data_IF_549670634723
#
_entry.id   IF_549670634723
#
_cell.length_a   1.000
_cell.length_b   1.000
_cell.length_c   1.000
_cell.angle_alpha   90.00
_cell.angle_beta   90.00
_cell.angle_gamma   90.00
#
_symmetry.space_group_name_H-M   'P 1'
#
loop_
_entity.id
_entity.type
_entity.pdbx_description
1 polymer ?
#
# COMPACT_ATOMS: atom_id res chain seq x y z
N UNK A 1 -22.39 13.55 0.14
CA UNK A 1 -20.64 13.34 0.00
C UNK A 1 -20.51 14.84 0.73
N UNK A 2 -19.93 14.10 2.16
CA UNK A 2 -20.00 15.27 2.89
C UNK A 2 -19.19 16.46 3.04
N UNK A 3 -19.19 17.61 3.72
CA UNK A 3 -18.42 18.80 3.48
C UNK A 3 -17.02 18.28 4.12
N UNK A 4 -17.27 17.71 5.45
CA UNK A 4 -16.43 17.33 6.52
C UNK A 4 -15.20 16.79 5.89
N UNK A 5 -15.35 15.64 5.32
CA UNK A 5 -14.72 14.39 4.32
C UNK A 5 -13.63 15.28 3.56
N UNK A 6 -13.99 16.45 2.83
CA UNK A 6 -13.12 17.27 1.83
C UNK A 6 -12.02 17.86 2.90
N UNK A 7 -12.75 18.15 4.08
CA UNK A 7 -11.83 19.47 4.90
C UNK A 7 -10.42 18.39 5.33
N UNK A 8 -10.85 17.37 6.08
CA UNK A 8 -9.97 16.28 6.80
C UNK A 8 -8.83 15.64 5.79
N UNK A 9 -9.45 15.55 4.58
CA UNK A 9 -8.83 14.85 3.14
C UNK A 9 -7.39 16.26 3.17
N UNK A 10 -7.51 17.25 2.88
CA UNK A 10 -7.25 18.61 2.32
C UNK A 10 -5.75 18.67 3.60
N UNK A 11 -6.24 18.51 4.63
CA UNK A 11 -5.75 18.84 6.28
C UNK A 11 -4.57 17.87 6.05
N UNK A 12 -5.21 16.67 5.91
CA UNK A 12 -3.66 15.29 6.06
C UNK A 12 -3.17 15.40 5.19
N UNK A 13 -3.20 16.18 3.84
CA UNK A 13 -2.43 16.30 2.84
C UNK A 13 -1.16 17.47 2.98
N UNK A 14 -1.97 18.52 3.69
CA UNK A 14 -0.82 19.75 4.50
C UNK A 14 -0.05 19.02 4.82
N UNK A 15 -0.51 17.83 6.34
CA UNK A 15 0.34 18.02 7.03
C UNK A 15 0.82 16.40 6.95
N UNK A 16 0.74 16.26 5.95
CA UNK A 16 1.80 14.91 5.06
C UNK A 16 3.15 15.45 4.50
N UNK A 17 2.84 16.76 3.57
CA UNK A 17 3.67 17.73 3.14
C UNK A 17 4.78 18.27 4.07
N UNK A 18 4.31 18.66 5.25
CA UNK A 18 4.92 19.42 6.80
C UNK A 18 5.73 18.29 7.13
N UNK A 19 5.30 17.48 7.70
CA UNK A 19 6.10 15.92 8.15
C UNK A 19 7.42 15.41 6.95
N UNK A 20 7.12 15.41 5.53
CA UNK A 20 8.23 15.38 4.87
C UNK A 20 9.52 15.80 5.23
N UNK A 21 9.12 17.59 5.57
CA UNK A 21 10.53 18.63 5.79
C UNK A 21 10.76 18.16 7.12
N UNK A 22 9.97 17.50 8.06
CA UNK A 22 10.34 17.73 9.38
C UNK A 22 11.60 16.31 9.51
N UNK A 23 12.44 16.19 11.11
CA UNK A 23 13.17 15.08 11.16
C UNK A 23 12.25 14.22 11.85
N UNK A 24 13.26 13.04 11.61
CA UNK A 24 12.48 11.65 12.12
C UNK A 24 12.36 11.96 14.13
N UNK A 25 11.96 11.52 14.36
CA UNK A 25 11.61 11.97 16.26
C UNK A 25 11.19 13.02 16.58
N UNK A 26 10.88 13.82 15.28
CA UNK A 26 10.61 15.42 15.78
C UNK A 26 9.45 15.72 16.37
N UNK A 27 9.32 16.45 17.32
CA UNK A 27 7.80 16.74 17.97
C UNK A 27 6.84 17.69 16.90
N UNK A 28 5.30 16.86 17.21
CA UNK A 28 4.45 17.21 15.97
C UNK A 28 3.38 18.18 16.75
N UNK A 29 3.10 19.05 16.18
CA UNK A 29 1.87 20.30 16.91
C UNK A 29 0.87 19.24 17.47
N UNK A 30 0.73 20.23 18.66
CA UNK A 30 -0.68 19.66 19.14
C UNK A 30 -1.97 19.75 18.62
N UNK A 31 -3.13 19.50 19.18
CA UNK A 31 -4.31 19.56 18.54
C UNK A 31 -4.67 21.27 18.74
N UNK A 32 -4.50 21.67 19.71
CA UNK A 32 -4.90 22.82 19.67
C UNK A 32 -4.13 23.77 18.91
N UNK A 33 -2.88 23.72 18.61
CA UNK A 33 -2.18 24.45 17.65
C UNK A 33 -2.20 24.58 16.52
N UNK A 34 -2.74 23.17 15.54
CA UNK A 34 -3.53 22.78 14.41
C UNK A 34 -4.80 23.72 14.10
N UNK A 35 -5.10 23.36 15.34
CA UNK A 35 -6.57 24.14 15.10
C UNK A 35 -6.50 25.62 14.95
N UNK A 36 -6.08 26.33 15.74
CA UNK A 36 -5.41 27.85 15.59
C UNK A 36 -4.60 28.47 14.22
N UNK A 37 -3.70 27.39 13.64
CA UNK A 37 -2.82 27.58 12.75
C UNK A 37 -3.67 27.41 11.09
N UNK A 38 -4.45 26.12 11.24
CA UNK A 38 -5.06 25.46 10.16
C UNK A 38 -7.04 26.40 9.98
N UNK A 39 -7.19 26.95 10.83
CA UNK A 39 -8.44 27.54 10.98
C UNK A 39 -9.68 26.28 11.05
N UNK A 40 -9.47 25.44 11.10
CA UNK A 40 -10.16 23.94 11.57
C UNK A 40 -10.89 23.59 12.77
N UNK A 41 -11.90 23.26 12.60
CA UNK A 41 -13.01 22.65 14.07
C UNK A 41 -11.45 21.32 14.40
N UNK A 42 -11.98 21.05 15.72
CA UNK A 42 -11.18 19.47 16.26
C UNK A 42 -11.84 18.26 15.81
N UNK A 43 -12.96 18.20 15.36
CA UNK A 43 -12.85 16.84 15.13
C UNK A 43 -12.52 16.65 13.32
N UNK A 44 -11.82 17.64 12.93
CA UNK A 44 -11.25 17.64 11.85
C UNK A 44 -9.99 17.37 11.88
N UNK A 45 -9.05 18.01 12.75
CA UNK A 45 -7.50 17.72 13.24
C UNK A 45 -7.49 16.50 13.86
N UNK A 46 -8.57 15.98 14.55
CA UNK A 46 -8.38 14.33 15.01
C UNK A 46 -8.30 13.23 14.59
N UNK A 47 -9.63 13.61 13.07
CA UNK A 47 -9.58 12.97 12.51
C UNK A 47 -8.18 12.60 11.44
N UNK A 48 -7.89 13.60 11.30
CA UNK A 48 -6.42 14.05 10.03
C UNK A 48 -5.41 13.11 11.05
N UNK A 49 -5.12 13.72 12.08
CA UNK A 49 -4.30 13.17 13.12
C UNK A 49 -3.94 11.28 13.27
N UNK A 50 -5.43 10.97 13.16
CA UNK A 50 -5.39 9.29 13.23
C UNK A 50 -5.04 8.79 12.21
N UNK A 51 -5.54 9.33 11.02
CA UNK A 51 -4.91 9.23 9.24
C UNK A 51 -3.50 9.16 9.62
N UNK A 52 -2.72 9.69 9.71
CA UNK A 52 -1.37 10.35 10.05
C UNK A 52 -0.74 8.76 10.38
N UNK A 53 -1.34 8.92 11.95
CA UNK A 53 -0.90 7.52 13.22
C UNK A 53 -1.29 6.07 11.94
N UNK A 54 -2.35 6.00 11.26
CA UNK A 54 -3.03 4.87 11.02
C UNK A 54 -1.59 4.38 9.47
N UNK A 55 -0.88 5.89 8.87
CA UNK A 55 -0.19 5.75 8.07
C UNK A 55 0.76 5.54 8.58
N UNK A 56 1.58 5.41 10.10
CA UNK A 56 2.19 5.44 10.51
C UNK A 56 3.38 6.29 10.31
N UNK A 57 2.81 7.64 9.76
CA UNK A 57 3.46 9.00 10.02
C UNK A 57 4.02 9.62 11.30
N UNK A 58 3.01 9.27 12.27
CA UNK A 58 2.96 9.47 13.41
C UNK A 58 3.35 8.83 14.38
N UNK A 59 3.74 9.03 15.74
CA UNK A 59 3.85 7.71 16.41
C UNK A 59 3.24 8.94 18.15
N UNK A 60 2.01 8.49 18.48
CA UNK A 60 1.65 8.89 19.71
C UNK A 60 2.79 8.70 21.41
N UNK A 61 3.14 9.25 22.20
CA UNK A 61 3.54 9.03 23.35
C UNK A 61 2.78 9.63 24.38
N UNK A 62 2.26 8.34 25.66
CA UNK A 62 1.32 9.01 26.81
C UNK A 62 2.16 10.25 27.19
N UNK A 63 1.18 10.75 27.68
CA UNK A 63 1.61 12.43 28.39
C UNK A 63 3.00 13.18 27.90
N UNK A 64 3.38 12.67 26.70
CA UNK A 64 4.26 13.40 26.04
C UNK A 64 3.99 14.16 24.34
N UNK A 65 2.91 13.78 24.09
CA UNK A 65 2.52 13.89 22.92
C UNK A 65 2.75 13.40 21.25
N UNK A 66 2.77 13.66 19.83
CA UNK A 66 2.39 13.34 18.78
C UNK A 66 4.54 13.80 18.43
N UNK A 67 4.78 12.42 17.98
CA UNK A 67 6.40 12.79 17.29
C UNK A 67 5.80 12.07 16.47
N UNK A 68 6.74 12.68 14.77
CA UNK A 68 7.33 12.40 13.28
C UNK A 68 7.65 11.28 13.70
N UNK A 69 7.08 10.16 12.93
CA UNK A 69 8.01 8.63 12.25
C UNK A 69 8.18 8.55 11.02
N UNK A 70 9.72 8.39 10.83
CA UNK A 70 9.80 8.31 9.56
C UNK A 70 10.69 6.61 9.62
N UNK A 71 10.47 6.16 10.39
CA UNK A 71 11.29 4.82 10.85
C UNK A 71 10.30 4.06 9.18
N UNK A 72 9.22 3.94 9.47
CA UNK A 72 7.98 3.14 8.23
C UNK A 72 7.16 4.30 7.57
N UNK A 73 7.61 5.57 7.58
CA UNK A 73 7.36 7.00 6.62
C UNK A 73 7.68 6.61 5.47
N UNK A 74 7.77 6.16 4.66
CA UNK A 74 8.81 5.96 3.00
C UNK A 74 9.03 4.79 2.65
N UNK A 75 9.01 3.51 3.02
CA UNK A 75 8.91 2.24 3.29
C UNK A 75 7.65 1.52 2.30
N UNK A 76 7.93 2.09 0.78
CA UNK A 76 6.42 1.24 -0.05
C UNK A 76 6.61 0.00 0.67
N UNK A 77 4.98 -0.06 0.65
CA UNK A 77 4.89 -1.69 0.91
C UNK A 77 4.22 -2.46 -0.49
N UNK A 78 5.16 -3.78 -0.11
CA UNK A 78 4.47 -3.96 -1.49
C UNK A 78 4.21 -5.97 -0.90
N UNK A 79 3.26 -6.11 -1.57
CA UNK A 79 2.46 -7.07 -1.59
C UNK A 79 2.75 -8.15 -2.49
N UNK A 80 3.04 -9.58 -1.99
CA UNK A 80 2.94 -10.67 -2.84
C UNK A 80 1.91 -11.62 -2.71
N UNK A 81 1.09 -11.44 -3.55
CA UNK A 81 -0.45 -12.44 -3.53
C UNK A 81 -0.44 -13.65 -4.16
N UNK A 82 -0.66 -14.74 -3.54
CA UNK A 82 -0.41 -15.62 -4.48
C UNK A 82 -1.84 -16.27 -3.93
N UNK A 83 -1.81 -17.40 -4.96
CA UNK A 83 -3.02 -18.93 -4.60
C UNK A 83 -2.22 -19.50 -3.54
N UNK A 84 -3.25 -20.02 -2.52
CA UNK A 84 -3.08 -20.91 -1.94
C UNK A 84 -2.72 -22.59 -2.12
N UNK A 85 -2.21 -22.63 -3.52
CA UNK A 85 -1.93 -23.65 -3.98
C UNK A 85 -0.77 -24.46 -2.92
N UNK A 86 -0.63 -25.90 -3.10
CA UNK A 86 0.46 -26.46 -2.20
C UNK A 86 1.63 -26.86 -2.90
N UNK A 87 2.08 -25.96 -3.95
CA UNK A 87 2.84 -26.27 -5.10
C UNK A 87 4.30 -25.67 -4.22
N UNK A 88 5.50 -26.69 -4.51
CA UNK A 88 6.65 -26.11 -4.30
C UNK A 88 6.97 -24.66 -5.18
N UNK A 89 6.79 -24.86 -6.09
CA UNK A 89 7.27 -23.82 -7.08
C UNK A 89 6.42 -22.28 -6.79
N UNK A 90 5.67 -22.28 -6.50
CA UNK A 90 5.00 -20.89 -5.81
C UNK A 90 5.59 -20.56 -4.46
N UNK A 91 6.33 -21.69 -3.77
CA UNK A 91 6.74 -21.11 -2.85
C UNK A 91 8.05 -20.89 -2.59
N UNK A 92 8.26 -21.27 -3.38
CA UNK A 92 10.19 -20.68 -4.22
C UNK A 92 10.18 -19.39 -4.43
N UNK A 93 9.18 -18.23 -4.90
CA UNK A 93 9.36 -17.28 -5.05
C UNK A 93 9.05 -16.08 -4.15
N UNK A 94 8.79 -16.61 -2.94
CA UNK A 94 8.49 -15.81 -1.93
C UNK A 94 9.81 -15.41 -1.02
N UNK A 95 11.22 -16.25 -0.92
CA UNK A 95 12.05 -15.34 -0.73
C UNK A 95 12.66 -14.83 -1.86
N UNK A 96 13.12 -14.92 -3.09
CA UNK A 96 12.97 -13.94 -3.73
C UNK A 96 13.03 -12.87 -4.44
N UNK A 97 11.19 -12.67 -4.31
CA UNK A 97 10.64 -11.47 -4.00
C UNK A 97 10.89 -10.61 -2.83
N UNK A 98 10.63 -11.25 -1.75
CA UNK A 98 11.48 -10.52 -0.62
C UNK A 98 12.83 -9.84 -0.39
N UNK A 99 13.64 -10.88 -0.70
CA UNK A 99 15.02 -10.03 -1.11
C UNK A 99 15.15 -8.84 -1.92
N UNK A 100 14.21 -9.03 -3.16
CA UNK A 100 14.46 -7.84 -4.02
C UNK A 100 13.50 -6.88 -3.72
N UNK A 101 12.63 -6.94 -3.02
CA UNK A 101 11.93 -5.72 -2.04
C UNK A 101 12.46 -5.52 -0.79
N UNK A 102 13.21 -6.32 -0.31
CA UNK A 102 13.81 -5.57 1.15
C UNK A 102 15.13 -4.53 0.40
N UNK A 103 15.60 -5.14 -0.42
CA UNK A 103 16.51 -4.29 -1.58
C UNK A 103 16.49 -3.41 -1.73
N UNK A 104 15.54 -3.11 -2.07
CA UNK A 104 14.58 -1.79 -2.76
C UNK A 104 14.24 -1.09 -1.67
N UNK A 105 14.51 -1.06 -0.13
CA UNK A 105 14.52 -0.65 0.98
C UNK A 105 12.61 -0.42 1.59
N UNK A 106 11.77 -1.55 0.38
CA UNK A 106 10.15 -1.32 0.54
C UNK A 106 9.97 -2.31 1.89
N UNK A 107 9.12 -2.60 2.41
CA UNK A 107 8.16 -3.27 3.61
C UNK A 107 7.96 -4.21 2.68
N UNK A 108 8.03 -5.65 2.41
CA UNK A 108 7.80 -6.94 1.84
C UNK A 108 6.60 -7.30 3.05
N UNK A 109 5.67 -7.93 2.29
CA UNK A 109 4.10 -8.37 3.00
C UNK A 109 3.90 -10.03 1.94
N UNK A 110 3.22 -10.91 2.38
CA UNK A 110 2.86 -12.06 1.46
C UNK A 110 1.91 -12.76 2.43
N UNK A 111 0.72 -12.50 1.20
CA UNK A 111 -0.66 -13.09 1.96
C UNK A 111 -1.43 -14.08 0.87
N UNK A 112 -2.13 -14.86 0.85
CA UNK A 112 -2.93 -16.25 0.21
C UNK A 112 -4.23 -15.52 -0.02
N UNK A 113 -4.60 -15.85 -1.41
CA UNK A 113 -6.33 -16.50 -1.61
C UNK A 113 -6.49 -17.03 -2.42
N UNK A 114 -7.73 -17.73 -2.16
CA UNK A 114 -8.21 -18.89 -2.56
C UNK A 114 -7.96 -19.35 -3.93
N UNK A 115 -7.22 -19.58 -4.57
CA UNK A 115 -7.02 -20.11 -6.12
C UNK A 115 -8.69 -20.96 -6.88
N UNK A 116 -9.92 -21.17 -6.07
CA UNK A 116 -10.40 -21.91 -6.19
C UNK A 116 -12.14 -20.83 -6.53
N UNK A 117 -11.88 -20.09 -5.92
CA UNK A 117 -13.00 -18.65 -5.59
C UNK A 117 -12.75 -18.29 -7.66
N UNK A 118 -13.31 -18.39 -8.27
CA UNK A 118 -13.58 -17.38 -9.83
C UNK A 118 -13.59 -15.91 -9.65
N UNK A 119 -13.76 -15.62 -8.30
CA UNK A 119 -13.53 -14.10 -8.37
C UNK A 119 -12.63 -13.36 -7.43
N UNK A 120 -11.69 -12.68 -8.19
CA UNK A 120 -10.12 -12.39 -7.47
C UNK A 120 -10.64 -11.16 -5.98
N UNK A 121 -9.84 -11.61 -5.47
CA UNK A 121 -9.76 -10.36 -3.97
C UNK A 121 -9.57 -9.05 -4.67
N UNK A 122 -10.85 -8.47 -3.90
CA UNK A 122 -10.77 -7.04 -4.19
C UNK A 122 -9.54 -6.15 -3.76
N UNK A 123 -8.73 -5.62 -5.23
CA UNK A 123 -7.38 -4.92 -4.29
C UNK A 123 -7.37 -3.79 -3.88
N UNK A 124 -8.34 -3.37 -4.02
CA UNK A 124 -8.66 -2.04 -3.21
C UNK A 124 -8.67 -2.68 -1.32
N UNK A 125 -8.68 -3.70 -1.04
CA UNK A 125 -8.56 -3.82 0.82
C UNK A 125 -7.17 -4.29 0.76
N UNK A 126 -6.72 -4.64 0.29
CA UNK A 126 -5.09 -4.47 0.41
C UNK A 126 -4.33 -3.08 0.48
N UNK A 127 -4.12 -3.29 1.95
CA UNK A 127 -2.96 -1.76 2.46
C UNK A 127 -1.87 -2.20 2.16
N UNK A 128 -1.35 -2.02 0.31
CA UNK A 128 -0.21 -2.03 -0.19
C UNK A 128 -0.12 -0.84 -0.89
N UNK A 129 1.34 -0.48 -1.56
CA UNK A 129 1.35 0.61 -2.22
C UNK A 129 1.82 -0.16 -3.60
N UNK A 130 2.23 -1.40 -4.06
CA UNK A 130 2.47 -2.38 -5.20
C UNK A 130 1.75 -3.55 -4.74
N UNK A 131 1.15 -4.22 -5.65
CA UNK A 131 0.64 -5.56 -5.69
C UNK A 131 1.65 -6.90 -6.39
N UNK A 132 2.29 -7.43 -5.96
CA UNK A 132 2.80 -8.59 -7.41
C UNK A 132 1.74 -9.90 -7.18
N UNK A 133 1.20 -10.19 -8.11
CA UNK A 133 0.47 -11.02 -8.55
C UNK A 133 0.80 -12.23 -9.29
N UNK A 134 0.83 -13.60 -8.13
CA UNK A 134 1.62 -14.61 -8.88
C UNK A 134 0.37 -15.61 -9.32
N UNK A 135 -0.16 -15.46 -10.35
CA UNK A 135 -0.75 -16.29 -11.03
C UNK A 135 -0.20 -17.58 -11.46
N UNK A 136 -0.27 -18.87 -11.35
CA UNK A 136 0.21 -19.79 -11.84
C UNK A 136 -0.70 -20.61 -12.86
N UNK A 137 -1.99 -19.67 -12.88
CA UNK A 137 -2.66 -20.85 -14.04
C UNK A 137 -2.73 -19.96 -15.71
N UNK A 138 -1.67 -18.56 -15.84
CA UNK A 138 -2.06 -18.33 -17.45
C UNK A 138 -3.33 -17.43 -16.98
N UNK A 139 -3.41 -16.69 -18.43
CA UNK A 139 -4.66 -15.40 -18.43
C UNK A 139 -6.02 -15.91 -19.10
N UNK A 140 -6.28 -17.02 -17.99
CA UNK A 140 -7.63 -17.08 -17.61
C UNK A 140 -8.83 -16.71 -16.85
N UNK A 141 -8.14 -15.11 -16.74
CA UNK A 141 -8.70 -14.18 -16.03
C UNK A 141 -9.83 -13.67 -16.80
N UNK A 142 -10.87 -13.73 -16.10
CA UNK A 142 -12.36 -13.45 -16.65
C UNK A 142 -12.48 -12.41 -16.98
N UNK A 143 -12.81 -11.60 -17.66
CA UNK A 143 -13.10 -10.36 -18.44
C UNK A 143 -13.39 -9.06 -17.29
N UNK A 144 -13.94 -9.37 -16.51
CA UNK A 144 -14.58 -8.94 -15.26
C UNK A 144 -13.12 -8.80 -13.89
N UNK A 145 -12.34 -9.71 -14.15
CA UNK A 145 -11.18 -9.79 -13.41
C UNK A 145 -10.19 -9.00 -13.87
N UNK A 146 -9.60 -8.80 -15.31
CA UNK A 146 -8.97 -7.49 -15.72
C UNK A 146 -9.61 -6.50 -15.39
N UNK A 147 -10.75 -6.22 -15.38
CA UNK A 147 -10.87 -4.86 -15.46
C UNK A 147 -10.91 -4.31 -14.09
N UNK A 148 -10.92 -5.29 -13.12
CA UNK A 148 -10.82 -4.87 -11.82
C UNK A 148 -9.80 -4.66 -11.50
N UNK A 149 -8.60 -5.37 -11.76
CA UNK A 149 -7.41 -5.50 -11.78
C UNK A 149 -6.85 -3.68 -12.57
N UNK A 150 -6.88 -3.56 -13.84
CA UNK A 150 -7.09 -2.14 -14.59
C UNK A 150 -7.15 -1.02 -13.45
N UNK A 151 -8.49 -1.21 -12.90
CA UNK A 151 -9.43 0.37 -12.41
C UNK A 151 -8.54 -0.01 -10.81
N UNK A 152 -7.68 -0.97 -10.60
CA UNK A 152 -7.12 -1.12 -9.18
C UNK A 152 -6.47 0.10 -8.45
N UNK A 153 -7.21 0.92 -7.46
CA UNK A 153 -6.01 2.08 -7.33
C UNK A 153 -4.70 1.74 -6.65
N UNK A 154 -4.25 0.66 -6.70
CA UNK A 154 -2.75 -0.13 -5.83
C UNK A 154 -2.47 -0.07 -7.39
N UNK A 155 -1.17 0.10 -8.14
CA UNK A 155 -0.21 -1.05 -9.13
C UNK A 155 -0.53 -2.26 -9.06
N UNK A 156 -0.59 -3.36 -9.99
CA UNK A 156 -0.54 -4.54 -9.81
C UNK A 156 0.25 -4.79 -10.79
N UNK A 157 1.12 -5.66 -10.75
CA UNK A 157 2.19 -6.46 -12.05
C UNK A 157 2.25 -8.10 -11.33
N UNK A 158 1.89 -8.48 -12.43
CA UNK A 158 1.60 -10.06 -12.77
C UNK A 158 3.16 -10.61 -12.45
N UNK A 159 3.56 -12.03 -11.98
CA UNK A 159 4.36 -12.59 -11.63
C UNK A 159 4.43 -13.75 -12.86
N UNK A 160 6.02 -14.53 -13.25
CA UNK A 160 5.43 -15.43 -14.30
C UNK A 160 5.04 -15.89 -15.46
N UNK A 161 3.96 -15.61 -15.72
CA UNK A 161 3.21 -14.98 -16.91
C UNK A 161 2.53 -13.97 -17.76
N UNK A 162 3.39 -14.02 -18.82
CA UNK A 162 3.03 -13.20 -20.21
C UNK A 162 1.59 -13.13 -20.26
N UNK A 163 1.21 -11.80 -19.82
CA UNK A 163 -0.34 -11.52 -20.39
C UNK A 163 -0.67 -10.55 -21.36
N UNK A 164 -0.35 -10.93 -22.66
CA UNK A 164 -0.39 -9.41 -23.55
C UNK A 164 -1.77 -9.09 -23.51
N UNK A 165 -1.80 -8.36 -22.66
CA UNK A 165 -3.02 -7.30 -22.38
C UNK A 165 -2.92 -5.88 -22.46
N UNK A 166 -3.28 -5.18 -22.64
CA UNK A 166 -2.84 -4.09 -22.82
C UNK A 166 -3.85 -3.10 -21.83
N UNK A 167 -2.26 -2.63 -20.76
CA UNK A 167 -2.79 -2.06 -19.96
C UNK A 167 -2.24 -2.95 -18.33
N UNK A 168 -1.80 -3.78 -18.58
CA UNK A 168 -1.54 -4.44 -17.40
C UNK A 168 0.27 -4.80 -17.31
N UNK A 169 0.56 -4.77 -16.01
CA UNK A 169 1.94 -4.60 -16.15
C UNK A 169 2.09 -6.34 -15.68
N UNK A 170 3.25 -6.49 -16.59
CA UNK A 170 3.74 -7.86 -15.78
C UNK A 170 5.62 -7.97 -15.88
N UNK A 171 5.95 -9.46 -15.51
CA UNK A 171 7.43 -9.93 -15.38
C UNK A 171 7.42 -11.57 -15.23
N UNK A 172 8.44 -11.84 -16.44
CA UNK A 172 8.21 -13.49 -16.83
C UNK A 172 9.22 -13.75 -16.93
N UNK A 173 10.25 -14.88 -16.60
CA UNK A 173 11.14 -15.02 -16.90
C UNK A 173 11.43 -15.02 -18.20
N UNK A 174 12.91 -14.56 -18.60
CA UNK A 174 13.74 -14.53 -20.12
C UNK A 174 13.87 -15.99 -20.19
N UNK A 175 12.80 -16.54 -20.75
CA UNK A 175 13.39 -17.85 -21.66
C UNK A 175 14.13 -18.24 -22.61
N UNK A 176 14.42 -16.69 -23.11
CA UNK A 176 15.44 -16.83 -24.58
C UNK A 176 17.31 -16.58 -24.28
N UNK A 177 16.89 -16.18 -23.23
CA UNK A 177 18.74 -16.27 -22.97
C UNK A 177 19.15 -17.23 -22.43
N UNK A 178 19.31 -18.18 -23.49
CA UNK A 178 20.45 -19.42 -23.11
C UNK A 178 20.72 -19.88 -24.62
#
# INVERSE_FOLDING_TARGET
>A
MSLTGNKTERLTLELRKRIALMDDGAPFPTVRQLIGEYGVSQPVVVAALTRLKELKLLTAHVGRGSFVSKKDAGRKRVLLLQPDWPGESIRAVIPEVRRGVEAAGCEFRHQTYDYKLDTPPSFADYRADLIVLDSPTGPQLAPENIESIVRSPVPVIFCRNEIPIQGLNYICEDNYAS
#
